data_IF_076638425223
#
_entry.id   IF_076638425223
#
_cell.length_a   1.000
_cell.length_b   1.000
_cell.length_c   1.000
_cell.angle_alpha   90.00
_cell.angle_beta   90.00
_cell.angle_gamma   90.00
#
_symmetry.space_group_name_H-M   'P 1'
#
loop_
_entity.id
_entity.type
_entity.pdbx_description
1 polymer ?
#
# COMPACT_ATOMS: atom_id res chain seq x y z
N UNK A 1 -14.96 18.05 -18.36
CA UNK A 1 -15.13 17.21 -17.23
C UNK A 1 -14.40 15.85 -17.48
N UNK A 2 -13.38 15.55 -17.53
CA UNK A 2 -12.30 14.36 -17.72
C UNK A 2 -11.92 13.67 -16.63
N UNK A 3 -12.66 13.72 -15.44
CA UNK A 3 -11.52 13.28 -14.51
C UNK A 3 -12.18 11.83 -13.99
N UNK A 4 -13.22 11.12 -14.73
CA UNK A 4 -13.78 9.94 -15.09
C UNK A 4 -12.71 8.89 -16.06
N UNK A 5 -11.51 9.66 -16.41
CA UNK A 5 -10.74 8.70 -17.03
C UNK A 5 -9.22 7.81 -16.68
N UNK A 6 -9.50 8.07 -15.68
CA UNK A 6 -7.93 7.48 -14.70
C UNK A 6 -8.73 6.32 -13.77
N UNK A 7 -10.22 6.58 -13.47
CA UNK A 7 -10.94 5.26 -12.64
C UNK A 7 -10.70 3.68 -12.95
N UNK A 8 -10.69 3.08 -14.04
CA UNK A 8 -10.19 2.24 -14.50
C UNK A 8 -8.72 1.57 -14.08
N UNK A 9 -7.95 2.54 -13.87
CA UNK A 9 -6.44 2.48 -13.60
C UNK A 9 -6.14 2.61 -11.87
N UNK A 10 -6.99 3.60 -11.17
CA UNK A 10 -6.62 3.89 -10.08
C UNK A 10 -7.29 2.47 -8.97
N UNK A 11 -8.79 1.96 -9.56
CA UNK A 11 -8.83 0.63 -9.15
C UNK A 11 -8.23 -0.32 -8.68
N UNK A 12 -7.23 -1.26 -10.03
CA UNK A 12 -6.60 -2.41 -9.86
C UNK A 12 -5.03 -1.63 -9.09
N UNK A 13 -4.66 -0.61 -9.20
CA UNK A 13 -3.89 -0.17 -8.00
C UNK A 13 -4.11 -0.42 -6.77
N UNK A 14 -5.05 0.11 -6.09
CA UNK A 14 -5.69 0.47 -4.93
C UNK A 14 -5.88 -0.86 -4.00
N UNK A 15 -6.86 -2.16 -5.58
CA UNK A 15 -6.60 -3.24 -5.43
C UNK A 15 -5.20 -3.73 -4.94
N UNK A 16 -4.08 -3.71 -5.62
CA UNK A 16 -3.23 -4.85 -5.60
C UNK A 16 -2.61 -3.65 -4.30
N UNK A 17 -2.34 -2.70 -3.58
CA UNK A 17 -1.75 -2.18 -2.30
C UNK A 17 -2.82 -2.44 -1.55
N UNK A 18 -4.18 -2.41 -1.59
CA UNK A 18 -4.45 -3.40 -0.02
C UNK A 18 -4.16 -4.87 -0.10
N UNK A 19 -3.94 -5.34 -1.54
CA UNK A 19 -4.09 -6.70 -0.92
C UNK A 19 -2.14 -6.96 -0.38
N UNK A 20 -1.58 -6.31 -1.15
CA UNK A 20 -0.23 -6.52 -0.46
C UNK A 20 0.02 -6.45 0.60
N UNK A 21 -1.05 -5.16 1.46
CA UNK A 21 -0.91 -4.76 2.81
C UNK A 21 -1.47 -5.79 3.43
N UNK A 22 -2.45 -6.69 3.57
CA UNK A 22 -3.50 -7.76 3.54
C UNK A 22 -1.99 -8.88 4.08
N UNK A 23 -1.82 -8.97 2.75
CA UNK A 23 -0.51 -9.72 2.90
C UNK A 23 0.34 -10.26 4.07
N UNK A 24 1.15 -8.77 3.89
CA UNK A 24 1.98 -8.33 4.71
C UNK A 24 1.54 -8.44 6.44
N UNK A 25 0.52 -8.27 6.68
CA UNK A 25 -0.29 -8.01 7.91
C UNK A 25 -0.58 -9.66 8.16
N UNK A 26 -1.27 -10.43 7.67
CA UNK A 26 -1.33 -11.91 7.60
C UNK A 26 -0.08 -12.62 7.89
N UNK A 27 0.75 -12.39 7.04
CA UNK A 27 1.90 -13.01 7.41
C UNK A 27 2.89 -12.86 8.57
N UNK A 28 2.78 -11.06 8.43
CA UNK A 28 3.15 -10.98 10.19
C UNK A 28 2.57 -11.58 10.99
N UNK A 29 1.51 -11.43 10.97
CA UNK A 29 0.70 -12.52 12.57
C UNK A 29 0.69 -13.91 12.11
N UNK A 30 0.89 -14.62 11.05
CA UNK A 30 0.68 -16.05 11.09
C UNK A 30 2.38 -16.58 11.72
N UNK A 31 3.65 -15.82 11.34
CA UNK A 31 4.90 -15.82 11.44
C UNK A 31 5.00 -15.91 13.30
N UNK A 32 4.29 -15.30 14.31
CA UNK A 32 3.91 -15.72 15.27
C UNK A 32 5.44 -14.89 16.01
N UNK A 33 6.46 -15.15 16.05
CA UNK A 33 7.37 -14.75 16.87
C UNK A 33 8.96 -13.98 15.56
N UNK A 34 8.42 -13.04 15.29
CA UNK A 34 9.81 -11.93 14.70
C UNK A 34 10.98 -11.53 15.78
N UNK A 35 11.57 -12.45 15.57
CA UNK A 35 12.86 -12.73 16.58
C UNK A 35 14.04 -11.37 16.92
N UNK A 36 13.47 -10.20 15.94
CA UNK A 36 14.32 -9.22 15.76
C UNK A 36 13.56 -7.78 15.82
N UNK A 37 12.12 -8.00 15.67
CA UNK A 37 11.36 -6.50 16.37
C UNK A 37 9.95 -6.69 16.37
N UNK A 38 9.41 -5.69 17.90
CA UNK A 38 8.33 -5.89 17.97
C UNK A 38 7.00 -5.62 17.15
N UNK A 39 6.47 -6.89 16.96
CA UNK A 39 4.87 -7.25 15.66
C UNK A 39 4.34 -5.44 15.36
N UNK A 40 4.73 -4.83 16.54
CA UNK A 40 3.71 -3.06 16.29
C UNK A 40 4.30 -2.46 15.84
N UNK A 41 6.08 -2.73 15.73
CA UNK A 41 6.75 -1.91 14.61
C UNK A 41 6.62 -2.54 13.32
N UNK A 42 6.75 -3.43 13.07
CA UNK A 42 6.40 -3.60 11.91
C UNK A 42 4.98 -3.47 11.07
N UNK A 43 4.15 -3.50 12.05
CA UNK A 43 2.87 -2.48 11.50
C UNK A 43 2.65 -1.28 10.85
N UNK A 44 3.89 -0.79 11.67
CA UNK A 44 3.82 1.04 11.81
C UNK A 44 4.70 0.89 10.04
N UNK A 45 6.08 0.21 10.21
CA UNK A 45 6.50 -0.01 8.55
C UNK A 45 5.72 -0.66 7.41
N UNK A 46 4.95 -1.53 7.87
CA UNK A 46 3.93 -1.88 6.36
C UNK A 46 2.85 -0.81 5.79
N UNK A 47 2.10 0.20 6.94
CA UNK A 47 1.59 0.76 6.59
C UNK A 47 2.22 2.30 6.26
N UNK A 48 3.55 2.10 6.65
CA UNK A 48 3.91 3.86 6.01
C UNK A 48 4.87 3.00 4.66
N UNK A 49 5.46 2.08 4.41
CA UNK A 49 5.67 1.77 3.14
C UNK A 49 4.19 1.64 1.88
N UNK A 50 3.45 1.09 2.79
CA UNK A 50 2.08 1.02 1.51
C UNK A 50 2.06 2.02 1.37
N UNK A 51 1.89 3.00 1.88
CA UNK A 51 1.29 4.53 1.53
C UNK A 51 2.45 5.33 0.82
N UNK A 52 3.95 4.76 0.79
CA UNK A 52 4.41 5.40 -0.07
C UNK A 52 4.12 5.08 -1.83
N UNK A 53 3.28 3.75 -1.97
CA UNK A 53 2.83 3.51 -3.26
C UNK A 53 1.95 4.72 -4.22
N UNK A 54 0.69 5.19 -3.29
CA UNK A 54 -0.13 5.74 -3.82
C UNK A 54 0.63 7.28 -3.30
N UNK A 55 1.00 7.69 -2.88
CA UNK A 55 1.77 9.25 -2.65
C UNK A 55 2.84 9.42 -3.76
N UNK A 56 3.58 8.38 -4.15
CA UNK A 56 4.22 8.59 -5.21
C UNK A 56 3.12 8.31 -6.79
N UNK A 57 2.25 8.03 -6.42
CA UNK A 57 1.37 7.89 -7.76
C UNK A 57 0.64 8.95 -7.43
N UNK A 58 0.01 9.72 -6.99
CA UNK A 58 -0.03 11.55 -6.74
C UNK A 58 0.95 12.48 -7.06
N UNK A 59 1.87 12.15 -6.81
CA UNK A 59 3.47 13.16 -6.95
C UNK A 59 3.83 12.81 -8.52
N UNK A 60 4.02 11.55 -9.18
CA UNK A 60 4.78 10.87 -10.49
C UNK A 60 3.58 10.88 -11.23
N UNK A 61 2.53 10.36 -10.91
CA UNK A 61 1.44 10.12 -11.40
C UNK A 61 0.60 10.87 -12.23
N UNK A 62 0.28 12.28 -11.37
CA UNK A 62 0.30 13.40 -12.12
C UNK A 62 0.58 14.15 -13.39
N UNK A 63 0.55 13.40 -14.32
CA UNK A 63 0.57 13.99 -15.40
C UNK A 63 -0.38 14.90 -15.55
N UNK A 64 0.00 16.96 -15.27
CA UNK A 64 -1.56 17.64 -15.51
C UNK A 64 -1.93 17.14 -16.65
N UNK A 65 -3.42 16.85 -17.10
CA UNK A 65 -4.13 16.89 -18.39
C UNK A 65 -5.16 17.51 -17.47
#
# INVERSE_FOLDING_TARGET
MHALQYWPFLIPVAALELGLMLIALIHMIRRGRTRTLNTGIWAVIIILFSLIGPVLYFIIGREED
#
